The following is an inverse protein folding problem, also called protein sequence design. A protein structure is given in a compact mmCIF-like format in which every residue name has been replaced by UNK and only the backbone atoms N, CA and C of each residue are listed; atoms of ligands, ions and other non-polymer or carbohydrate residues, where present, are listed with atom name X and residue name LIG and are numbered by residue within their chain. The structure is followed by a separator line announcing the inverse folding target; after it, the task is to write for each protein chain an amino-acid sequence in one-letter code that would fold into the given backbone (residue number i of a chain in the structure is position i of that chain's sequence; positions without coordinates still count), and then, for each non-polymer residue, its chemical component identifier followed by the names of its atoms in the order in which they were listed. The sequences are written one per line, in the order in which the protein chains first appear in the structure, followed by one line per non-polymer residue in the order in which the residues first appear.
data_IF_496786413456
#
_entry.id   IF_496786413456
#
_cell.length_a   1.000
_cell.length_b   1.000
_cell.length_c   1.000
_cell.angle_alpha   90.00
_cell.angle_beta   90.00
_cell.angle_gamma   90.00
#
_symmetry.space_group_name_H-M   'P 1'
#
loop_
_entity.id
_entity.type
_entity.pdbx_description
1 polymer ?
#
# COMPACT_ATOMS: atom_id res chain seq x y z
N UNK A 1 10.48 -28.52 52.45
CA UNK A 1 10.07 -28.79 50.98
C UNK A 1 8.85 -27.94 50.96
N UNK A 2 8.47 -27.22 51.32
CA UNK A 2 7.58 -25.91 50.59
C UNK A 2 8.10 -24.94 50.06
N UNK A 3 9.25 -24.17 50.75
CA UNK A 3 10.50 -22.94 49.96
C UNK A 3 10.64 -23.25 48.65
N UNK A 4 11.27 -24.85 48.29
CA UNK A 4 11.60 -24.92 46.93
C UNK A 4 10.73 -24.92 45.77
N UNK A 5 9.21 -25.16 46.10
CA UNK A 5 8.19 -25.33 45.30
C UNK A 5 7.91 -23.66 44.75
N UNK A 6 8.19 -23.06 45.78
CA UNK A 6 8.05 -21.65 45.84
C UNK A 6 8.37 -20.74 44.59
N UNK A 7 9.94 -21.41 45.01
CA UNK A 7 10.95 -21.16 44.00
C UNK A 7 11.15 -21.59 42.42
N UNK A 8 10.32 -22.80 42.24
CA UNK A 8 10.63 -23.36 40.96
C UNK A 8 9.06 -22.05 40.72
N UNK A 9 7.95 -22.47 40.90
CA UNK A 9 6.73 -21.77 40.57
C UNK A 9 6.77 -20.01 40.14
N UNK A 10 7.73 -19.09 40.93
CA UNK A 10 8.37 -18.11 40.41
C UNK A 10 9.42 -17.91 39.28
N UNK A 11 9.89 -19.30 39.23
CA UNK A 11 11.11 -19.16 38.05
C UNK A 11 10.44 -19.66 36.60
N UNK A 12 9.27 -20.10 36.71
CA UNK A 12 8.44 -20.54 35.90
C UNK A 12 6.93 -19.64 35.04
N UNK A 13 6.95 -18.88 36.10
CA UNK A 13 5.88 -17.58 35.86
C UNK A 13 6.81 -16.90 34.40
N UNK A 14 7.93 -16.47 34.36
CA UNK A 14 8.51 -15.45 33.21
C UNK A 14 8.59 -16.30 32.29
N UNK A 15 8.52 -17.79 31.97
CA UNK A 15 8.39 -18.48 30.74
C UNK A 15 7.10 -17.87 30.47
N UNK A 16 6.29 -18.39 31.02
CA UNK A 16 4.65 -18.13 30.60
C UNK A 16 4.11 -16.53 29.84
N UNK A 17 4.96 -15.68 30.01
CA UNK A 17 4.74 -14.17 29.66
C UNK A 17 5.40 -14.31 28.57
N UNK A 18 5.88 -15.16 27.42
CA UNK A 18 6.91 -15.18 26.43
C UNK A 18 5.53 -15.77 25.20
N UNK A 19 4.38 -16.08 25.74
CA UNK A 19 3.63 -16.41 24.87
C UNK A 19 3.21 -15.86 23.38
N UNK A 20 4.02 -16.56 22.32
CA UNK A 20 3.89 -15.46 21.57
C UNK A 20 2.43 -14.63 20.59
N UNK A 21 2.23 -13.28 21.29
CA UNK A 21 1.62 -13.19 20.21
C UNK A 21 1.50 -13.35 18.99
N UNK A 22 0.34 -13.82 18.17
CA UNK A 22 0.34 -14.51 16.94
C UNK A 22 0.31 -13.07 15.76
N UNK A 23 1.42 -13.06 15.12
CA UNK A 23 1.65 -11.30 13.92
C UNK A 23 0.52 -12.30 13.24
N UNK A 24 -1.14 -11.50 13.27
CA UNK A 24 -1.81 -12.05 11.69
C UNK A 24 -1.61 -11.02 10.73
N UNK A 25 -0.60 -10.17 10.75
CA UNK A 25 -0.18 -9.48 9.49
C UNK A 25 0.58 -9.72 8.73
N UNK A 26 1.60 -10.64 9.29
CA UNK A 26 2.23 -11.31 8.18
C UNK A 26 1.80 -12.48 7.25
N UNK A 27 0.26 -12.66 7.36
CA UNK A 27 -0.44 -13.58 6.40
C UNK A 27 -0.91 -12.89 5.22
N UNK A 28 -1.33 -10.81 5.22
CA UNK A 28 -1.40 -10.14 4.46
C UNK A 28 -0.55 -10.02 3.42
N UNK A 29 -0.60 -10.06 2.09
CA UNK A 29 0.26 -9.66 1.04
C UNK A 29 -0.55 -8.45 -0.11
N UNK A 30 -0.24 -7.15 0.16
CA UNK A 30 -0.80 -6.44 -0.79
C UNK A 30 -0.73 -6.17 -1.84
N UNK A 31 0.03 -6.71 -2.55
CA UNK A 31 0.23 -7.25 -3.40
C UNK A 31 -0.79 -8.14 -4.84
N UNK A 32 -1.44 -8.82 -3.67
CA UNK A 32 -2.94 -9.90 -4.67
C UNK A 32 -3.88 -8.78 -5.07
N UNK A 33 -4.30 -8.86 -5.87
CA UNK A 33 -5.23 -7.87 -6.57
C UNK A 33 -4.36 -6.83 -7.34
N UNK A 34 -3.00 -6.34 -7.24
CA UNK A 34 -2.54 -5.25 -7.94
C UNK A 34 -2.19 -5.32 -9.40
N UNK A 35 -2.15 -6.41 -9.83
CA UNK A 35 -1.99 -6.85 -11.44
C UNK A 35 -3.72 -6.89 -11.81
N UNK A 36 -3.69 -6.22 -13.08
CA UNK A 36 -4.80 -5.71 -14.06
C UNK A 36 -5.83 -5.82 -13.45
N UNK A 37 -7.01 -6.24 -13.44
CA UNK A 37 -8.58 -5.44 -12.71
C UNK A 37 -8.81 -6.14 -11.94
N UNK A 38 -7.80 -6.34 -11.12
CA UNK A 38 -7.99 -6.19 -9.92
C UNK A 38 -8.24 -4.97 -8.84
N UNK A 39 -7.74 -3.99 -9.19
CA UNK A 39 -7.44 -2.26 -8.48
C UNK A 39 -7.26 -2.10 -7.06
N UNK A 40 -6.59 -3.18 -6.22
CA UNK A 40 -6.02 -2.62 -5.35
C UNK A 40 -4.99 -1.62 -5.06
N UNK A 41 -4.30 -1.09 -4.42
CA UNK A 41 -3.51 -0.74 -3.68
C UNK A 41 -2.50 -1.25 -2.74
N UNK A 42 -1.22 -1.40 -3.37
CA UNK A 42 -0.02 -2.08 -1.94
C UNK A 42 0.33 -1.15 -1.04
N UNK A 43 -0.23 0.38 -0.87
CA UNK A 43 0.21 1.49 -0.02
C UNK A 43 -0.33 1.20 1.54
N UNK A 44 0.53 1.79 2.44
CA UNK A 44 0.35 1.58 3.48
C UNK A 44 -1.13 2.48 4.14
N UNK A 45 -1.90 2.05 4.51
CA UNK A 45 -3.02 2.50 5.33
C UNK A 45 -3.47 1.58 6.77
N UNK A 46 -4.21 1.97 7.61
CA UNK A 46 -4.82 1.56 9.09
C UNK A 46 -6.30 0.91 8.59
N UNK A 47 -6.71 0.32 9.24
CA UNK A 47 -8.09 -0.12 9.13
C UNK A 47 -9.05 1.15 9.21
N UNK A 48 -9.51 1.41 8.06
CA UNK A 48 -10.91 2.36 7.60
C UNK A 48 -9.60 3.61 7.60
N UNK A 49 -8.54 4.01 7.66
CA UNK A 49 -8.16 4.73 7.40
C UNK A 49 -7.87 6.29 6.26
N UNK A 50 -8.48 7.84 6.76
CA UNK A 50 -8.73 8.48 5.81
C UNK A 50 -7.88 8.79 4.39
N UNK A 51 -6.42 8.17 5.10
CA UNK A 51 -5.07 8.37 4.52
C UNK A 51 -4.57 6.69 3.53
N UNK A 52 -4.42 6.48 2.42
CA UNK A 52 -4.07 5.60 1.66
C UNK A 52 -3.16 6.14 0.69
N UNK A 53 -1.63 5.85 1.24
CA UNK A 53 -0.60 6.16 0.69
C UNK A 53 -0.08 5.30 0.18
N UNK A 54 0.43 5.03 -0.70
CA UNK A 54 0.65 4.64 -2.11
C UNK A 54 1.68 4.58 -3.39
N UNK A 55 2.28 4.01 -3.53
CA UNK A 55 2.68 4.84 -4.92
C UNK A 55 1.64 4.45 -6.37
N UNK A 56 2.05 5.50 -7.61
CA UNK A 56 1.13 5.62 -8.50
C UNK A 56 2.14 4.91 -9.48
N UNK A 57 1.92 4.40 -10.82
CA UNK A 57 2.55 3.94 -11.95
C UNK A 57 2.25 4.73 -12.90
N UNK A 58 1.38 5.60 -13.30
CA UNK A 58 0.72 5.99 -13.81
C UNK A 58 -0.36 6.96 -13.56
N UNK A 59 -0.34 8.35 -14.00
CA UNK A 59 -1.48 9.46 -13.60
C UNK A 59 -2.31 9.88 -14.84
N UNK A 60 -2.87 8.47 -15.93
CA UNK A 60 -3.83 8.99 -16.70
C UNK A 60 -4.91 9.99 -16.19
N UNK A 61 -5.31 11.27 -16.95
CA UNK A 61 -6.48 11.69 -17.21
C UNK A 61 -7.52 10.71 -17.12
N UNK A 62 -8.98 10.62 -16.87
CA UNK A 62 -9.99 10.03 -16.92
C UNK A 62 -10.28 10.97 -18.62
N UNK A 63 -10.20 11.95 -19.08
CA UNK A 63 -10.21 12.47 -20.47
C UNK A 63 -9.42 13.64 -20.30
N UNK A 64 -9.03 13.40 -22.13
CA UNK A 64 -8.70 14.35 -22.85
C UNK A 64 -9.36 15.21 -24.21
N UNK A 65 -9.26 16.20 -24.03
CA UNK A 65 -10.52 17.23 -24.73
C UNK A 65 -11.65 16.51 -25.26
N UNK A 66 -12.51 16.50 -24.20
CA UNK A 66 -13.70 15.70 -24.61
C UNK A 66 -13.85 14.40 -24.61
N UNK A 67 -12.73 13.72 -24.60
CA UNK A 67 -12.62 11.97 -24.60
C UNK A 67 -11.99 11.61 -23.83
N UNK A 68 -12.83 10.29 -23.30
CA UNK A 68 -12.42 9.43 -22.49
C UNK A 68 -11.51 8.80 -22.85
N UNK A 69 -10.43 8.60 -21.88
CA UNK A 69 -9.17 7.59 -21.98
C UNK A 69 -9.35 6.46 -21.34
N UNK A 70 -9.41 5.14 -22.76
CA UNK A 70 -9.60 3.80 -22.16
C UNK A 70 -8.53 3.44 -21.38
N UNK A 71 -7.20 3.74 -21.51
CA UNK A 71 -6.00 3.02 -20.88
C UNK A 71 -6.46 3.26 -19.02
N UNK A 72 -7.09 4.63 -18.57
CA UNK A 72 -7.42 4.70 -17.42
C UNK A 72 -8.30 3.79 -16.77
N UNK A 73 -8.65 3.05 -17.10
CA UNK A 73 -9.40 2.02 -16.36
C UNK A 73 -7.92 1.23 -15.79
N UNK A 74 -7.24 0.82 -16.61
CA UNK A 74 -5.93 0.25 -15.56
C UNK A 74 -5.55 0.55 -14.32
N UNK A 75 -5.80 1.82 -14.40
CA UNK A 75 -5.26 3.15 -13.21
C UNK A 75 -6.07 3.23 -12.06
N UNK A 76 -7.16 2.33 -11.85
CA UNK A 76 -8.44 2.80 -10.91
C UNK A 76 -7.41 3.02 -9.79
N UNK A 77 -6.90 2.32 -9.28
CA UNK A 77 -6.42 2.90 -7.77
C UNK A 77 -4.90 3.17 -7.72
N UNK A 78 -4.58 3.84 -9.11
CA UNK A 78 -2.93 4.09 -8.97
C UNK A 78 -1.79 3.25 -9.43
N UNK A 79 -1.75 2.14 -9.52
CA UNK A 79 -1.13 1.43 -8.97
C UNK A 79 -0.92 0.44 -10.59
N UNK A 80 -0.27 -0.09 -11.31
CA UNK A 80 -0.09 -1.41 -11.57
C UNK A 80 1.06 -2.35 -11.54
N UNK A 81 1.00 -3.45 -10.79
CA UNK A 81 2.17 -4.59 -10.85
C UNK A 81 2.97 -4.63 -11.76
N UNK A 82 2.98 -5.08 -12.98
CA UNK A 82 3.18 -4.97 -14.29
C UNK A 82 3.93 -3.95 -14.90
N UNK A 83 3.93 -2.73 -14.07
CA UNK A 83 4.84 -1.25 -14.77
C UNK A 83 6.31 -1.60 -13.46
N UNK A 84 7.02 -0.56 -14.50
CA UNK A 84 8.66 -0.67 -14.05
C UNK A 84 9.27 0.68 -13.59
N UNK A 85 8.21 2.13 -13.85
CA UNK A 85 8.29 2.92 -13.39
C UNK A 85 7.28 3.28 -11.85
N UNK A 86 7.60 4.45 -11.35
CA UNK A 86 7.08 4.81 -10.43
C UNK A 86 6.55 6.25 -10.47
N UNK A 87 5.32 7.19 -10.69
CA UNK A 87 5.18 8.64 -10.90
C UNK A 87 5.73 9.24 -9.95
N UNK A 88 5.21 8.92 -7.97
CA UNK A 88 4.99 9.33 -7.35
C UNK A 88 4.58 8.43 -6.11
N UNK A 89 4.51 9.03 -5.39
CA UNK A 89 3.51 8.67 -4.20
C UNK A 89 2.25 9.37 -3.53
N UNK A 90 1.29 9.24 -3.66
CA UNK A 90 0.15 9.70 -3.76
C UNK A 90 -0.71 9.65 -2.44
N UNK A 91 -1.93 9.89 -1.63
CA UNK A 91 -2.46 10.23 -0.37
C UNK A 91 -3.91 9.57 0.01
N UNK A 92 -4.45 9.98 -1.00
CA UNK A 92 -5.65 8.79 -1.19
C UNK A 92 -6.02 7.99 -2.52
N UNK A 93 -6.56 7.11 -2.39
CA UNK A 93 -7.03 5.90 -3.18
C UNK A 93 -8.12 5.26 -2.77
N UNK A 94 -8.97 4.70 -4.52
CA UNK A 94 -9.72 3.67 -4.13
C UNK A 94 -9.23 2.30 -4.28
N UNK A 95 -9.68 1.45 -3.12
CA UNK A 95 -9.78 0.41 -3.75
C UNK A 95 -10.52 -0.83 -4.08
N UNK A 96 -10.38 -1.27 -4.99
CA UNK A 96 -11.29 -2.74 -6.15
C UNK A 96 -12.62 -1.84 -6.96
N UNK A 97 -12.25 -0.52 -7.36
CA UNK A 97 -13.55 0.33 -8.20
C UNK A 97 -13.01 0.05 -9.33
N UNK A 98 -14.35 -0.06 -10.80
CA UNK A 98 -14.06 0.34 -12.05
C UNK A 98 -13.80 1.59 -12.80
N UNK A 99 -13.77 2.88 -11.66
CA UNK A 99 -13.49 4.02 -11.90
C UNK A 99 -12.55 4.55 -11.56
N UNK A 100 -11.75 5.53 -11.85
CA UNK A 100 -10.35 5.98 -11.63
C UNK A 100 -10.56 7.55 -10.97
N UNK A 101 -10.26 7.64 -9.40
CA UNK A 101 -10.53 9.03 -8.94
C UNK A 101 -9.23 9.18 -7.64
N UNK A 102 -9.58 10.19 -7.13
CA UNK A 102 -7.91 10.71 -5.88
C UNK A 102 -6.72 10.66 -6.79
N UNK A 103 -5.57 10.31 -6.04
CA UNK A 103 -4.07 10.01 -6.17
C UNK A 103 -3.82 11.61 -5.88
N UNK A 104 -4.45 11.91 -5.16
CA UNK A 104 -4.26 13.39 -4.17
C UNK A 104 -2.97 13.64 -3.57
N UNK A 105 -2.22 14.59 -4.03
CA UNK A 105 -1.29 15.50 -2.64
C UNK A 105 0.31 14.17 -3.36
N UNK A 106 0.71 14.24 -4.30
CA UNK A 106 1.74 13.23 -4.86
C UNK A 106 2.75 13.89 -4.43
N UNK A 107 3.74 13.26 -4.03
CA UNK A 107 4.77 13.60 -3.40
C UNK A 107 6.23 12.39 -4.56
N UNK A 108 6.80 12.89 -5.19
CA UNK A 108 8.08 12.23 -5.72
C UNK A 108 9.29 12.72 -5.22
N UNK A 109 10.56 11.95 -4.34
CA UNK A 109 11.53 12.05 -3.97
C UNK A 109 12.41 12.28 -5.23
N UNK A 110 13.11 13.26 -5.12
CA UNK A 110 14.11 13.40 -6.45
C UNK A 110 15.57 13.80 -6.23
N UNK A 111 16.44 13.40 -6.63
CA UNK A 111 17.99 13.96 -6.80
C UNK A 111 18.43 14.65 -7.62
N UNK A 112 19.72 15.71 -7.69
CA UNK A 112 19.58 16.52 -9.17
C UNK A 112 18.95 17.01 -9.90
N UNK A 113 19.10 17.57 -11.24
CA UNK A 113 18.21 18.70 -11.77
C UNK A 113 16.56 18.19 -11.63
N UNK A 114 15.69 18.93 -11.13
CA UNK A 114 14.32 18.89 -10.82
C UNK A 114 13.85 18.90 -12.08
N UNK A 115 12.65 17.96 -12.33
CA UNK A 115 11.52 17.41 -13.33
C UNK A 115 10.80 17.85 -13.25
N UNK A 116 9.75 18.64 -13.94
CA UNK A 116 8.32 18.61 -13.39
C UNK A 116 7.20 17.89 -14.39
N UNK A 117 7.60 17.02 -15.14
CA UNK A 117 6.81 16.22 -15.55
C UNK A 117 7.34 14.75 -15.00
N UNK A 118 6.51 13.61 -15.01
CA UNK A 118 6.68 12.62 -15.04
C UNK A 118 7.14 11.74 -16.23
N UNK A 119 7.16 12.58 -17.25
CA UNK A 119 7.92 11.79 -18.46
C UNK A 119 7.05 10.77 -19.14
N UNK A 120 6.99 9.59 -19.75
CA UNK A 120 6.66 8.36 -20.51
C UNK A 120 7.11 7.27 -20.21
N UNK A 121 6.41 6.68 -20.09
CA UNK A 121 6.97 4.97 -20.04
C UNK A 121 7.56 4.52 -21.05
N UNK A 122 9.04 3.85 -20.86
CA UNK A 122 9.32 3.40 -22.34
C UNK A 122 8.81 2.18 -22.51
#
# INVERSE_FOLDING_TARGET
MSFFKHLLLALLLPAAAGAQTKNYSAFVNPLIGTHRMGHTYPGATVPFGMVQLSPDTDTIPYEVAGKYVPDVYKYCAGYQWADRSIVGFSHTHFSGTGHSDLGDVLLMPTTGPLQLNPGTAD
#
